data_IF_026321247904
#
_entry.id   IF_026321247904
#
_cell.length_a   1.000
_cell.length_b   1.000
_cell.length_c   1.000
_cell.angle_alpha   90.00
_cell.angle_beta   90.00
_cell.angle_gamma   90.00
#
_symmetry.space_group_name_H-M   'P 1'
#
loop_
_entity.id
_entity.type
_entity.pdbx_description
1 polymer ?
#
# COMPACT_ATOMS: atom_id res chain seq x y z
N UNK A 1 -74.57 -2.73 7.17
CA UNK A 1 -73.37 -2.36 7.14
C UNK A 1 -72.63 -3.57 7.78
N UNK A 2 -72.95 -4.20 8.64
CA UNK A 2 -72.23 -5.55 8.85
C UNK A 2 -71.38 -5.86 7.83
N UNK A 3 -72.01 -6.02 6.68
CA UNK A 3 -71.47 -7.31 5.41
C UNK A 3 -69.95 -6.25 5.06
N UNK A 4 -70.18 -5.05 4.81
CA UNK A 4 -69.13 -4.00 4.48
C UNK A 4 -68.07 -4.01 5.20
N UNK A 5 -68.19 -4.18 6.44
CA UNK A 5 -67.11 -4.34 7.69
C UNK A 5 -66.24 -5.99 7.84
N UNK A 6 -67.18 -6.50 7.23
CA UNK A 6 -66.83 -8.12 7.07
C UNK A 6 -65.56 -8.29 6.18
N UNK A 7 -66.19 -7.36 4.85
CA UNK A 7 -64.92 -7.31 3.38
C UNK A 7 -63.94 -6.25 3.90
N UNK A 8 -63.90 -5.54 4.43
CA UNK A 8 -62.71 -4.32 5.27
C UNK A 8 -61.83 -5.28 5.75
N UNK A 9 -62.82 -6.22 6.65
CA UNK A 9 -61.91 -6.72 7.34
C UNK A 9 -60.28 -8.02 6.95
N UNK A 10 -61.60 -8.69 6.05
CA UNK A 10 -60.81 -9.66 5.32
C UNK A 10 -59.57 -9.34 4.56
N UNK A 11 -59.94 -8.29 3.62
CA UNK A 11 -58.69 -7.60 2.83
C UNK A 11 -57.95 -6.78 3.80
N UNK A 12 -58.04 -6.45 5.19
CA UNK A 12 -56.62 -6.09 6.02
C UNK A 12 -56.71 -7.41 6.62
N UNK A 13 -57.06 -8.40 6.39
CA UNK A 13 -56.08 -9.82 6.95
C UNK A 13 -55.31 -10.09 5.74
N UNK A 14 -55.74 -10.09 5.02
CA UNK A 14 -54.94 -10.44 3.60
C UNK A 14 -53.54 -9.00 3.00
N UNK A 15 -54.15 -8.28 3.49
CA UNK A 15 -52.89 -7.23 3.22
C UNK A 15 -52.04 -7.03 4.21
N UNK A 16 -52.42 -7.52 5.48
CA UNK A 16 -51.19 -8.16 6.40
C UNK A 16 -50.80 -9.40 6.07
N UNK A 17 -51.18 -9.82 5.78
CA UNK A 17 -50.21 -11.30 5.09
C UNK A 17 -49.42 -10.98 4.02
N UNK A 18 -49.81 -10.02 3.03
CA UNK A 18 -48.91 -10.00 1.86
C UNK A 18 -47.82 -9.03 2.89
N UNK A 19 -47.98 -7.88 3.36
CA UNK A 19 -47.06 -6.80 4.27
C UNK A 19 -46.05 -8.04 4.86
N UNK A 20 -46.35 -9.00 5.48
CA UNK A 20 -45.60 -10.22 6.49
C UNK A 20 -45.05 -10.49 5.64
N UNK A 21 -45.15 -10.99 4.32
CA UNK A 21 -44.54 -12.12 3.35
C UNK A 21 -43.61 -10.97 2.68
N UNK A 22 -43.99 -10.11 2.01
CA UNK A 22 -42.95 -9.36 1.56
C UNK A 22 -41.84 -8.85 2.77
N UNK A 23 -42.09 -8.40 3.94
CA UNK A 23 -40.75 -7.68 5.01
C UNK A 23 -39.86 -9.57 4.93
N UNK A 24 -40.68 -10.77 5.14
CA UNK A 24 -40.02 -11.81 5.35
C UNK A 24 -38.96 -11.81 4.45
N UNK A 25 -39.32 -11.58 2.53
CA UNK A 25 -38.47 -11.51 1.67
C UNK A 25 -37.25 -10.55 1.58
N UNK A 26 -37.52 -9.34 1.88
CA UNK A 26 -36.97 -8.21 2.06
C UNK A 26 -36.01 -8.66 3.11
N UNK A 27 -35.95 -9.29 4.17
CA UNK A 27 -34.58 -9.51 5.30
C UNK A 27 -34.16 -10.61 4.59
N UNK A 28 -34.76 -11.62 4.04
CA UNK A 28 -33.70 -12.79 3.48
C UNK A 28 -33.02 -12.37 2.16
N UNK A 29 -33.50 -11.17 1.38
CA UNK A 29 -32.67 -10.32 0.81
C UNK A 29 -31.35 -9.89 1.38
N UNK A 30 -31.87 -8.91 1.89
CA UNK A 30 -30.73 -7.99 2.37
C UNK A 30 -29.89 -8.64 3.35
N UNK A 31 -30.23 -9.59 4.52
CA UNK A 31 -29.09 -10.73 4.91
C UNK A 31 -28.13 -11.62 3.69
N UNK A 32 -28.86 -11.85 2.73
CA UNK A 32 -27.86 -12.91 1.67
C UNK A 32 -27.16 -11.39 0.97
N UNK A 33 -27.35 -10.52 0.50
CA UNK A 33 -26.63 -9.05 0.24
C UNK A 33 -24.94 -8.82 1.52
N UNK A 34 -25.63 -8.60 2.30
CA UNK A 34 -25.22 -8.76 3.85
C UNK A 34 -23.77 -10.00 3.38
N UNK A 35 -24.00 -10.73 3.31
CA UNK A 35 -23.27 -12.20 3.38
C UNK A 35 -22.72 -12.09 2.00
N UNK A 36 -22.48 -11.27 1.20
CA UNK A 36 -21.86 -11.53 -0.06
C UNK A 36 -21.21 -10.11 0.07
N UNK A 37 -21.20 -9.11 0.79
CA UNK A 37 -21.06 -7.69 1.22
C UNK A 37 -19.32 -8.33 1.50
N UNK A 38 -19.75 -8.80 2.92
CA UNK A 38 -18.43 -9.82 3.81
C UNK A 38 -17.77 -10.39 3.05
N UNK A 39 -17.96 -11.60 2.23
CA UNK A 39 -17.38 -12.27 1.35
C UNK A 39 -16.42 -11.19 0.23
N UNK A 40 -17.33 -10.55 -0.52
CA UNK A 40 -16.36 -9.27 -1.05
C UNK A 40 -15.61 -8.24 -0.12
N UNK A 41 -15.68 -7.86 0.95
CA UNK A 41 -14.30 -7.45 1.40
C UNK A 41 -13.26 -8.04 1.66
N UNK A 42 -13.73 -9.38 1.98
CA UNK A 42 -12.15 -10.45 2.90
C UNK A 42 -11.58 -11.18 1.54
N UNK A 43 -12.27 -11.12 0.12
CA UNK A 43 -11.66 -11.62 -1.03
C UNK A 43 -10.98 -10.21 -1.72
N UNK A 44 -11.37 -8.93 -1.22
CA UNK A 44 -11.02 -7.69 -1.65
C UNK A 44 -9.48 -7.79 -0.75
N UNK A 45 -9.30 -7.47 0.52
CA UNK A 45 -8.15 -7.63 1.46
C UNK A 45 -7.38 -8.41 1.28
N UNK A 46 -7.97 -9.70 0.63
CA UNK A 46 -6.79 -10.87 0.51
C UNK A 46 -5.73 -10.50 -1.27
N UNK A 47 -6.56 -10.08 -1.73
CA UNK A 47 -6.43 -9.15 -3.27
C UNK A 47 -4.67 -8.56 -2.71
N UNK A 48 -5.47 -7.56 -2.09
CA UNK A 48 -4.39 -6.24 -1.54
C UNK A 48 -3.26 -6.65 -0.61
N UNK A 49 -3.48 -8.29 -0.06
CA UNK A 49 -2.41 -8.71 0.26
C UNK A 49 -1.50 -9.31 -0.26
N UNK A 50 -1.89 -10.13 -1.59
CA UNK A 50 -1.02 -10.72 -2.30
C UNK A 50 -0.39 -9.38 -3.03
N UNK A 51 -0.75 -8.34 -3.68
CA UNK A 51 -0.18 -7.12 -4.71
C UNK A 51 0.50 -6.94 -3.37
N UNK A 52 0.85 -6.60 -2.11
CA UNK A 52 2.10 -6.32 -1.36
C UNK A 52 3.02 -7.23 -1.19
N UNK A 53 3.15 -8.37 -0.81
CA UNK A 53 3.58 -9.46 -0.80
C UNK A 53 4.58 -9.46 -2.46
N UNK A 54 3.76 -9.28 -3.01
CA UNK A 54 4.82 -9.47 -4.80
C UNK A 54 4.97 -8.37 -4.65
N UNK A 55 4.79 -7.26 -4.39
CA UNK A 55 5.53 -5.75 -4.27
C UNK A 55 6.87 -5.49 -3.02
N UNK A 56 6.75 -6.65 -2.13
CA UNK A 56 8.11 -6.78 -1.14
C UNK A 56 8.71 -7.48 -1.94
N UNK A 57 8.77 -8.46 -2.63
CA UNK A 57 9.39 -8.92 -2.85
C UNK A 57 10.41 -8.54 -4.60
N UNK A 58 9.41 -8.14 -5.36
CA UNK A 58 9.84 -7.25 -6.42
C UNK A 58 10.83 -5.86 -6.30
N UNK A 59 10.62 -5.27 -4.77
CA UNK A 59 11.38 -4.33 -4.40
C UNK A 59 12.62 -5.04 -4.00
N UNK A 60 12.62 -6.25 -3.25
CA UNK A 60 13.99 -6.98 -2.85
C UNK A 60 14.64 -7.01 -3.83
N UNK A 61 14.48 -7.77 -5.01
CA UNK A 61 15.09 -8.51 -5.97
C UNK A 61 15.34 -7.17 -6.67
N UNK A 62 14.87 -6.04 -7.23
CA UNK A 62 14.88 -4.92 -7.91
C UNK A 62 15.57 -4.04 -7.15
N UNK A 63 15.84 -4.00 -5.86
CA UNK A 63 16.64 -2.90 -5.31
C UNK A 63 18.33 -3.86 -5.65
N UNK A 64 18.20 -5.02 -5.02
CA UNK A 64 19.38 -5.36 -5.37
C UNK A 64 20.25 -5.72 -6.41
N UNK A 65 19.61 -5.52 -7.54
CA UNK A 65 19.85 -5.73 -9.29
C UNK A 65 20.19 -4.33 -9.25
N UNK A 66 19.61 -3.20 -9.26
CA UNK A 66 19.91 -2.02 -9.46
C UNK A 66 21.27 -1.34 -8.88
N UNK A 67 21.42 -1.80 -7.03
CA UNK A 67 22.71 -1.43 -6.40
C UNK A 67 23.81 -1.83 -7.32
N UNK A 68 23.78 -3.49 -7.78
CA UNK A 68 24.67 -4.43 -8.42
C UNK A 68 25.28 -3.50 -10.10
N UNK A 69 23.98 -2.79 -10.58
CA UNK A 69 24.62 -2.01 -11.92
C UNK A 69 24.63 -0.52 -11.43
N UNK A 70 24.98 -0.37 -10.74
CA UNK A 70 24.81 1.27 -9.75
C UNK A 70 23.82 2.16 -10.21
N UNK A 71 22.56 1.63 -10.80
CA UNK A 71 21.29 2.45 -11.09
C UNK A 71 20.65 2.96 -9.74
N UNK A 72 21.32 3.89 -9.02
CA UNK A 72 20.86 4.42 -7.91
C UNK A 72 19.48 4.74 -8.13
N UNK A 73 18.88 5.31 -9.23
CA UNK A 73 17.41 5.79 -9.26
C UNK A 73 16.70 5.13 -8.72
N UNK A 74 17.01 3.64 -9.72
CA UNK A 74 16.12 2.82 -10.00
C UNK A 74 16.23 1.80 -8.37
N UNK A 75 17.07 2.03 -7.74
CA UNK A 75 17.48 1.68 -6.32
C UNK A 75 16.59 2.46 -5.19
N UNK A 76 16.87 3.70 -5.92
CA UNK A 76 15.91 4.49 -5.04
C UNK A 76 14.49 4.30 -5.07
N UNK A 77 13.79 4.07 -6.55
CA UNK A 77 12.24 4.22 -6.83
C UNK A 77 11.73 3.28 -5.83
N UNK A 78 13.14 1.90 -5.88
CA UNK A 78 12.49 0.36 -5.26
C UNK A 78 11.98 0.62 -3.75
N UNK A 79 13.26 1.03 -3.14
CA UNK A 79 13.41 1.64 -1.77
C UNK A 79 11.83 2.66 -1.42
N UNK A 80 11.66 3.75 -2.42
CA UNK A 80 10.21 4.55 -2.02
C UNK A 80 8.91 3.48 -1.80
N UNK A 81 9.00 2.83 -2.62
CA UNK A 81 8.01 2.26 -2.71
C UNK A 81 7.77 1.05 -1.51
N UNK A 82 8.91 0.28 -1.07
CA UNK A 82 9.03 0.13 -0.08
C UNK A 82 8.55 0.82 1.30
N UNK A 83 9.42 2.20 1.53
CA UNK A 83 8.80 3.11 2.66
C UNK A 83 7.61 3.59 2.60
N UNK A 84 6.81 3.11 1.57
CA UNK A 84 5.26 3.54 1.27
C UNK A 84 4.23 2.43 1.73
N UNK A 85 4.42 1.09 1.71
CA UNK A 85 3.84 -0.23 2.27
C UNK A 85 3.51 0.15 3.48
N UNK A 86 2.66 -0.45 4.45
CA UNK A 86 2.30 -0.43 5.31
C UNK A 86 2.28 -2.14 5.93
N UNK A 87 3.99 -1.62 6.30
CA UNK A 87 4.35 -2.67 7.44
C UNK A 87 3.54 -3.65 8.08
N UNK A 88 2.71 -2.93 8.95
CA UNK A 88 2.00 -3.75 9.85
C UNK A 88 1.09 -4.52 9.25
N UNK A 89 0.09 -3.96 8.41
CA UNK A 89 -0.33 -4.61 7.43
C UNK A 89 0.07 -6.10 6.66
N UNK A 90 1.24 -6.08 5.90
CA UNK A 90 2.23 -6.77 5.75
C UNK A 90 2.60 -7.67 6.82
N UNK A 91 3.14 -7.97 7.99
CA UNK A 91 3.50 -8.87 9.13
C UNK A 91 2.45 -9.35 9.57
N UNK A 92 1.33 -8.95 10.00
CA UNK A 92 -0.34 -9.64 10.64
C UNK A 92 -0.83 -10.12 8.92
N UNK A 93 -0.35 -10.73 7.87
CA UNK A 93 -0.71 -10.88 6.61
C UNK A 93 0.66 -12.19 6.75
N UNK A 94 1.84 -12.01 6.94
CA UNK A 94 2.83 -13.02 7.43
C UNK A 94 2.51 -13.57 8.43
N UNK A 95 2.07 -13.51 9.08
CA UNK A 95 1.77 -14.43 10.86
C UNK A 95 0.52 -15.36 10.41
N UNK A 96 -0.44 -14.95 9.51
CA UNK A 96 -1.24 -16.33 8.93
C UNK A 96 -0.77 -17.10 7.99
N UNK A 97 0.61 -17.16 7.25
CA UNK A 97 1.48 -18.34 6.75
C UNK A 97 2.86 -18.46 7.35
N UNK A 98 2.64 -19.56 6.44
CA UNK A 98 4.45 -20.37 6.87
C UNK A 98 5.75 -19.49 6.22
N UNK A 99 5.02 -18.54 5.44
CA UNK A 99 6.32 -17.50 4.95
C UNK A 99 7.17 -16.56 6.34
N UNK A 100 6.73 -16.06 7.34
CA UNK A 100 6.78 -15.44 7.98
C UNK A 100 8.39 -15.36 8.17
N UNK A 101 9.10 -16.05 8.32
CA UNK A 101 10.56 -15.72 8.46
C UNK A 101 11.44 -15.72 6.97
N UNK A 102 10.59 -15.89 5.98
CA UNK A 102 10.82 -15.19 4.59
C UNK A 102 10.70 -13.48 4.15
N UNK A 103 9.79 -13.13 4.90
CA UNK A 103 8.93 -11.70 4.77
C UNK A 103 10.39 -11.22 5.78
N UNK A 104 10.28 -11.06 6.86
CA UNK A 104 11.19 -10.89 7.79
C UNK A 104 12.76 -10.60 7.22
N UNK A 105 13.68 -11.35 6.66
CA UNK A 105 14.51 -11.27 5.73
C UNK A 105 14.44 -10.02 4.55
N UNK A 106 13.58 -10.41 4.05
CA UNK A 106 13.59 -9.45 3.25
C UNK A 106 12.99 -7.76 3.18
N UNK A 107 12.46 -7.85 4.56
CA UNK A 107 12.93 -6.52 5.28
C UNK A 107 13.83 -6.13 5.62
N UNK A 108 14.79 -7.00 6.52
CA UNK A 108 16.24 -6.51 6.60
C UNK A 108 16.67 -6.14 5.35
N UNK A 109 16.58 -7.02 4.14
CA UNK A 109 17.50 -6.88 3.23
C UNK A 109 17.30 -5.44 2.43
N UNK A 110 16.25 -4.87 2.37
CA UNK A 110 15.67 -3.94 2.23
C UNK A 110 16.02 -2.68 3.21
N UNK A 111 16.24 -2.80 4.53
CA UNK A 111 16.44 -1.64 5.24
C UNK A 111 18.17 -1.65 5.26
N UNK A 112 19.05 -3.10 4.54
CA UNK A 112 20.24 -2.91 4.26
C UNK A 112 20.60 -2.08 3.33
N UNK A 113 20.09 -1.92 2.59
CA UNK A 113 20.13 -1.57 0.97
C UNK A 113 19.45 -0.27 1.02
N UNK A 114 18.55 0.06 1.74
CA UNK A 114 18.44 1.54 2.10
C UNK A 114 19.43 2.57 2.68
N UNK A 115 20.01 1.70 3.86
CA UNK A 115 21.13 2.68 4.27
C UNK A 115 22.22 2.48 3.55
N UNK A 116 22.53 1.54 2.62
CA UNK A 116 23.76 1.34 2.17
C UNK A 116 23.06 2.34 0.31
N UNK A 117 22.18 2.65 0.16
CA UNK A 117 22.32 3.28 -0.73
C UNK A 117 22.43 4.88 -0.69
N UNK A 118 21.62 5.42 0.83
CA UNK A 118 21.68 6.60 1.40
C UNK A 118 23.63 7.02 1.59
N UNK A 119 24.28 6.16 1.70
CA UNK A 119 25.32 6.34 2.41
C UNK A 119 26.30 6.77 1.05
N UNK A 120 26.12 5.81 -0.42
CA UNK A 120 26.34 5.83 -1.72
C UNK A 120 26.00 7.07 -2.36
N UNK A 121 24.49 7.46 -2.20
CA UNK A 121 23.84 9.15 -3.15
C UNK A 121 24.73 9.99 -2.23
N UNK A 122 24.98 10.26 -0.88
CA UNK A 122 25.38 11.36 0.03
C UNK A 122 26.97 11.54 -0.90
N UNK A 123 27.51 9.92 -0.68
CA UNK A 123 29.19 10.65 -1.20
C UNK A 123 29.47 10.95 -2.74
N UNK A 124 28.66 10.21 -3.73
CA UNK A 124 28.38 10.74 -5.07
C UNK A 124 28.08 11.96 -5.24
N UNK A 125 27.10 12.59 -4.20
CA UNK A 125 26.34 13.71 -4.59
C UNK A 125 28.06 14.48 -3.62
N UNK A 126 29.00 14.35 -3.27
CA UNK A 126 29.84 15.34 -2.62
C UNK A 126 30.86 15.56 -3.47
N UNK A 127 31.31 14.07 -4.12
CA UNK A 127 32.03 14.15 -5.39
C UNK A 127 31.39 14.98 -6.67
N UNK A 128 30.79 14.86 -6.82
CA UNK A 128 30.18 15.47 -8.21
C UNK A 128 29.69 17.22 -7.56
N UNK A 129 29.99 17.17 -6.53
CA UNK A 129 30.16 18.77 -6.17
C UNK A 129 31.46 19.48 -6.03
N UNK A 130 32.23 18.68 -5.92
CA UNK A 130 34.02 18.52 -5.59
C UNK A 130 34.58 18.61 -7.05
N UNK A 131 33.81 17.85 -8.18
CA UNK A 131 34.56 17.50 -9.21
C UNK A 131 33.63 18.22 -10.29
N UNK A 132 32.85 19.92 -10.06
CA UNK A 132 32.17 20.82 -10.64
C UNK A 132 30.77 19.99 -11.70
N UNK A 133 30.32 18.73 -11.28
CA UNK A 133 30.00 18.41 -12.24
C UNK A 133 28.09 18.36 -11.66
N UNK A 134 27.84 19.43 -12.57
CA UNK A 134 26.28 19.97 -12.28
C UNK A 134 25.03 19.32 -12.87
N UNK A 135 25.59 18.21 -13.40
CA UNK A 135 24.52 17.21 -14.35
C UNK A 135 24.16 15.38 -12.86
N UNK A 136 25.98 15.51 -12.81
CA UNK A 136 25.67 14.23 -11.44
C UNK A 136 24.80 15.09 -10.05
N UNK A 137 25.45 16.27 -9.75
CA UNK A 137 24.41 17.02 -8.97
C UNK A 137 23.37 17.05 -8.43
N UNK A 138 22.70 17.80 -9.71
CA UNK A 138 20.97 17.57 -10.12
C UNK A 138 20.57 16.36 -9.90
N UNK A 139 21.20 14.93 -10.76
CA UNK A 139 20.59 14.03 -10.93
C UNK A 139 20.85 12.78 -9.23
N UNK A 140 21.78 13.38 -8.66
CA UNK A 140 21.63 12.68 -6.66
C UNK A 140 20.69 13.72 -5.91
N UNK A 141 20.46 14.65 -6.36
CA UNK A 141 20.04 15.62 -5.35
C UNK A 141 18.41 15.39 -5.55
N UNK A 142 17.61 14.44 -6.59
CA UNK A 142 16.53 14.40 -7.41
C UNK A 142 16.41 12.69 -6.23
N UNK A 143 17.54 11.82 -5.73
CA UNK A 143 17.28 10.71 -5.21
C UNK A 143 16.79 11.13 -3.43
N UNK A 144 17.45 11.79 -2.99
CA UNK A 144 17.54 12.45 -1.42
C UNK A 144 15.58 12.11 -1.14
N UNK A 145 14.33 12.92 -1.64
CA UNK A 145 13.17 12.83 -1.49
C UNK A 145 13.10 11.18 -1.88
N UNK A 146 13.35 10.46 -2.36
CA UNK A 146 12.88 9.45 -2.55
C UNK A 146 13.36 8.24 -1.45
N UNK A 147 14.29 8.89 -0.53
CA UNK A 147 14.32 8.04 0.56
C UNK A 147 14.74 8.59 2.04
N UNK A 148 13.64 9.69 1.12
CA UNK A 148 12.59 10.31 2.88
C UNK A 148 14.38 11.55 3.66
N UNK A 149 14.93 11.57 2.79
CA UNK A 149 16.04 12.61 3.32
C UNK A 149 15.81 13.84 2.95
N UNK A 150 15.34 14.14 2.76
CA UNK A 150 14.43 15.38 2.30
C UNK A 150 15.18 16.74 2.91
N UNK A 151 15.34 16.95 3.73
CA UNK A 151 16.40 18.06 5.02
C UNK A 151 17.66 17.62 4.55
N UNK A 152 18.32 16.74 4.57
CA UNK A 152 19.67 16.56 4.13
C UNK A 152 20.17 16.70 2.81
N UNK A 153 19.59 16.42 1.96
CA UNK A 153 19.37 17.12 0.32
C UNK A 153 19.60 18.47 0.20
N UNK A 154 18.14 19.23 0.72
CA UNK A 154 18.07 20.57 0.99
C UNK A 154 19.10 21.43 1.17
N UNK A 155 20.00 21.05 2.65
CA UNK A 155 21.20 21.52 3.31
C UNK A 155 22.22 21.28 2.49
N UNK A 156 22.70 20.07 1.79
CA UNK A 156 23.91 19.80 0.91
C UNK A 156 23.61 20.52 -0.26
N UNK A 157 22.46 21.00 -0.98
CA UNK A 157 22.11 21.21 -2.24
C UNK A 157 22.28 23.28 -1.73
N UNK A 158 21.54 23.71 -0.78
CA UNK A 158 21.89 24.88 -0.48
C UNK A 158 23.15 25.28 0.08
N UNK A 159 24.10 24.90 0.55
CA UNK A 159 25.56 24.74 0.46
C UNK A 159 26.27 24.34 -0.70
N UNK A 160 25.87 24.14 -1.77
CA UNK A 160 26.70 23.85 -2.99
C UNK A 160 26.21 24.86 -3.53
N UNK A 161 24.81 25.47 -3.74
CA UNK A 161 24.45 26.99 -4.30
C UNK A 161 25.31 27.96 -3.32
N UNK A 162 25.74 27.92 -2.25
CA UNK A 162 26.30 29.29 -1.78
C UNK A 162 27.73 29.28 -2.10
N UNK A 163 28.03 27.92 -2.17
CA UNK A 163 29.48 28.08 -2.61
C UNK A 163 29.73 28.44 -4.23
N UNK A 164 29.17 28.64 -4.89
CA UNK A 164 29.08 28.94 -6.62
C UNK A 164 29.10 30.43 -6.80
#
# INVERSE_FOLDING_TARGET
MMPQLQLAHSDAQQLSGMIAFTSALAENISSKVKQLDVTRSRVLECMQRVEDILDLKFCTDGVQTALQNEDYEQAAAHIHRFLSLDKTVLKKSAADSNEGSSLDEAFEKLHEAETQLKAIVMRKFDEAVRDEDVASVERFFKIFPLLNQHNEGLKKFSTYLCSQ
#
